data_IF_353008832710
#
_entry.id   IF_353008832710
#
_cell.length_a   1.000
_cell.length_b   1.000
_cell.length_c   1.000
_cell.angle_alpha   90.00
_cell.angle_beta   90.00
_cell.angle_gamma   90.00
#
_symmetry.space_group_name_H-M   'P 1'
#
loop_
_entity.id
_entity.type
_entity.pdbx_description
1 polymer ?
#
# COMPACT_ATOMS: atom_id res chain seq x y z
N UNK A 1 -6.20 -4.25 -12.67
CA UNK A 1 -7.39 -4.10 -11.81
C UNK A 1 -6.70 -3.40 -10.19
N UNK A 2 -5.36 -3.24 -10.31
CA UNK A 2 -4.71 -2.90 -8.95
C UNK A 2 -4.52 -1.04 -8.86
N UNK A 3 -4.28 -0.53 -10.04
CA UNK A 3 -4.15 0.77 -10.03
C UNK A 3 -5.41 1.40 -9.98
N UNK A 4 -7.00 0.56 -10.60
CA UNK A 4 -7.87 1.38 -10.09
C UNK A 4 -8.72 1.19 -9.36
N UNK A 5 -8.02 -0.14 -8.55
CA UNK A 5 -8.17 -0.16 -7.27
C UNK A 5 -7.25 0.83 -6.47
N UNK A 6 -6.75 1.31 -6.22
CA UNK A 6 -6.14 2.53 -5.70
C UNK A 6 -7.21 3.17 -6.13
N UNK A 7 -7.52 3.80 -7.01
CA UNK A 7 -8.45 4.81 -7.27
C UNK A 7 -9.87 4.48 -6.20
N UNK A 8 -10.43 3.43 -6.50
CA UNK A 8 -11.57 3.06 -6.33
C UNK A 8 -11.24 3.09 -4.11
N UNK A 9 -10.16 2.94 -3.47
CA UNK A 9 -9.54 3.19 -2.27
C UNK A 9 -9.85 4.36 -1.51
N UNK A 10 -9.78 5.39 -2.53
CA UNK A 10 -9.27 6.94 -2.66
C UNK A 10 -10.60 7.72 -2.43
N UNK A 11 -11.61 7.61 -3.63
CA UNK A 11 -12.85 8.01 -3.36
C UNK A 11 -13.66 7.24 -3.06
N UNK A 12 -13.42 6.62 -1.66
CA UNK A 12 -14.03 5.88 -0.91
C UNK A 12 -15.37 4.87 -1.54
N UNK A 13 -15.14 4.34 -2.39
CA UNK A 13 -16.20 3.41 -3.36
C UNK A 13 -15.74 2.01 -2.87
N UNK A 14 -14.43 1.39 -2.51
CA UNK A 14 -14.01 0.30 -1.93
C UNK A 14 -14.81 -0.62 -0.70
N UNK A 15 -14.67 -1.52 -0.47
CA UNK A 15 -15.13 -2.19 0.73
C UNK A 15 -14.95 -1.77 2.19
N UNK A 16 -13.36 -1.85 1.87
CA UNK A 16 -12.67 -1.48 3.17
C UNK A 16 -13.11 0.01 3.27
N UNK A 17 -12.90 0.68 2.34
CA UNK A 17 -13.00 1.99 2.77
C UNK A 17 -14.30 2.52 3.26
N UNK A 18 -15.41 1.80 3.18
CA UNK A 18 -16.73 1.96 3.74
C UNK A 18 -16.60 1.51 4.99
N UNK A 19 -16.30 -0.40 5.08
CA UNK A 19 -15.79 -0.73 6.72
C UNK A 19 -15.00 0.27 7.59
N UNK A 20 -13.84 1.16 7.11
CA UNK A 20 -13.23 1.71 8.03
C UNK A 20 -14.14 3.10 8.13
N UNK A 21 -14.63 4.05 7.39
CA UNK A 21 -15.42 4.85 7.78
C UNK A 21 -16.30 4.36 9.02
N UNK A 22 -17.04 3.49 8.63
CA UNK A 22 -18.48 2.50 9.59
C UNK A 22 -17.59 2.84 11.23
N UNK A 23 -16.63 2.03 11.01
CA UNK A 23 -15.63 1.77 12.09
C UNK A 23 -14.69 2.59 12.85
N UNK A 24 -14.64 4.09 12.37
CA UNK A 24 -13.92 5.31 12.72
C UNK A 24 -12.56 4.92 11.93
N UNK A 25 -12.49 3.97 11.83
CA UNK A 25 -10.79 3.48 11.28
C UNK A 25 -9.82 4.34 10.56
N UNK A 26 -8.69 4.47 11.00
CA UNK A 26 -8.06 5.43 10.21
C UNK A 26 -7.97 4.35 8.59
N UNK A 27 -8.04 4.58 7.49
CA UNK A 27 -7.18 3.53 6.71
C UNK A 27 -5.78 4.55 5.78
N UNK A 28 -5.12 3.76 5.50
CA UNK A 28 -3.70 4.23 4.92
C UNK A 28 -3.94 3.29 4.08
N UNK A 29 -3.37 3.92 2.62
CA UNK A 29 -3.03 3.44 1.56
C UNK A 29 -1.76 3.65 0.85
N UNK A 30 -0.63 2.75 1.10
CA UNK A 30 0.20 2.32 0.21
C UNK A 30 0.72 1.71 -0.65
N UNK A 31 1.39 2.45 -1.63
CA UNK A 31 1.35 1.86 -2.86
C UNK A 31 3.27 1.46 -2.94
N UNK A 32 3.55 -0.33 -2.74
CA UNK A 32 4.84 -0.53 -2.95
C UNK A 32 5.07 -0.49 -4.37
N UNK A 33 4.31 -0.58 -5.32
CA UNK A 33 4.67 -1.05 -6.74
C UNK A 33 3.70 -1.27 -7.29
N UNK A 34 2.91 -0.83 -7.82
CA UNK A 34 2.06 -1.18 -8.58
C UNK A 34 2.22 -0.96 -10.51
N UNK A 35 2.29 -1.52 -11.24
CA UNK A 35 2.52 -1.45 -12.50
C UNK A 35 2.93 -0.54 -13.39
N UNK A 36 1.81 0.39 -12.51
CA UNK A 36 1.29 2.01 -13.44
C UNK A 36 2.52 2.85 -12.45
N UNK A 37 3.32 3.08 -12.86
CA UNK A 37 4.39 3.92 -11.86
C UNK A 37 3.66 5.54 -11.60
N UNK A 38 2.68 5.74 -12.64
CA UNK A 38 2.56 7.11 -12.69
C UNK A 38 1.22 7.57 -12.61
N UNK A 39 0.84 6.85 -11.78
CA UNK A 39 -0.22 7.05 -11.01
C UNK A 39 -0.20 8.20 -9.43
N UNK A 40 -0.05 9.21 -9.76
CA UNK A 40 -0.01 10.05 -8.38
C UNK A 40 -1.46 10.52 -8.07
N UNK A 41 -1.55 9.75 -6.71
CA UNK A 41 -3.12 9.56 -6.32
C UNK A 41 -2.89 10.32 -4.94
N UNK A 42 -3.22 11.45 -5.00
CA UNK A 42 -4.08 12.00 -3.70
C UNK A 42 -4.49 11.09 -2.71
N UNK A 43 -3.82 11.04 -1.68
CA UNK A 43 -4.60 9.79 -0.55
C UNK A 43 -3.95 8.65 -0.25
N UNK A 44 -2.89 8.18 -1.71
CA UNK A 44 -2.14 7.18 -1.22
C UNK A 44 -0.85 7.55 -1.40
N UNK A 45 0.39 6.91 -0.78
CA UNK A 45 1.66 6.70 -0.17
C UNK A 45 2.09 6.19 -0.98
N UNK A 46 2.86 6.27 -2.50
CA UNK A 46 3.33 6.11 -3.55
C UNK A 46 4.96 5.77 -3.01
N UNK A 47 5.35 4.51 -2.80
CA UNK A 47 7.02 4.27 -2.21
C UNK A 47 8.08 3.41 -3.89
N UNK A 48 7.11 2.83 -4.66
CA UNK A 48 7.49 2.57 -5.93
C UNK A 48 9.06 1.68 -6.21
N UNK A 49 8.94 0.94 -5.28
CA UNK A 49 10.25 0.02 -5.28
C UNK A 49 10.45 -0.97 -6.74
N UNK A 50 9.35 -0.97 -7.50
CA UNK A 50 9.17 -1.63 -8.70
C UNK A 50 7.65 -1.99 -9.01
N UNK A 51 8.10 -1.88 -10.65
CA UNK A 51 6.79 -2.50 -11.06
C UNK A 51 5.90 -3.52 -11.34
N UNK A 52 5.54 -3.55 -10.47
CA UNK A 52 5.00 -4.91 -9.62
C UNK A 52 6.62 -5.83 -9.36
N UNK A 53 6.08 -7.20 -9.13
CA UNK A 53 7.28 -8.26 -9.18
C UNK A 53 7.84 -9.45 -10.22
N UNK A 54 8.78 -9.57 -10.40
CA UNK A 54 9.41 -10.55 -11.96
C UNK A 54 8.46 -11.93 -11.58
N UNK A 55 7.96 -12.53 -12.35
CA UNK A 55 7.77 -13.91 -12.40
C UNK A 55 8.61 -14.63 -11.85
N UNK A 56 8.17 -15.26 -10.62
CA UNK A 56 9.28 -16.27 -10.10
C UNK A 56 9.73 -17.14 -10.68
N UNK A 57 8.23 -18.04 -11.61
CA UNK A 57 8.76 -19.21 -12.30
C UNK A 57 9.91 -19.14 -13.23
N UNK A 58 10.74 -17.95 -13.85
CA UNK A 58 11.78 -17.21 -14.61
C UNK A 58 12.85 -17.02 -13.41
N UNK A 59 12.54 -16.91 -12.38
CA UNK A 59 14.19 -16.09 -11.60
C UNK A 59 13.30 -15.51 -10.36
N UNK A 60 14.30 -15.14 -9.06
CA UNK A 60 14.10 -14.20 -8.25
C UNK A 60 12.55 -12.78 -8.67
N UNK A 61 11.53 -13.00 -7.76
CA UNK A 61 10.32 -12.23 -8.39
C UNK A 61 11.07 -11.04 -7.82
N UNK A 62 11.63 -10.45 -6.60
CA UNK A 62 12.44 -9.20 -6.87
C UNK A 62 14.51 -9.46 -6.07
N UNK A 63 14.53 -8.26 -6.07
CA UNK A 63 16.15 -8.40 -5.59
C UNK A 63 15.72 -8.18 -4.42
N UNK A 64 17.02 -8.57 -3.26
CA UNK A 64 16.93 -8.27 -2.01
C UNK A 64 17.19 -6.76 -1.13
N UNK A 65 17.44 -6.12 -2.00
CA UNK A 65 17.40 -4.82 -1.64
C UNK A 65 15.99 -4.47 -1.93
N UNK A 66 15.00 -4.93 -2.97
CA UNK A 66 13.46 -4.34 -3.03
C UNK A 66 12.98 -4.95 -2.23
N UNK A 67 13.06 -6.07 -1.47
CA UNK A 67 12.95 -6.56 -0.22
C UNK A 67 12.77 -6.28 0.96
N UNK A 68 13.95 -5.86 1.39
CA UNK A 68 14.32 -5.16 2.60
C UNK A 68 13.82 -3.64 2.43
N UNK A 69 13.67 -3.35 1.63
CA UNK A 69 12.60 -1.79 0.92
C UNK A 69 11.36 -1.90 1.79
N UNK A 70 10.45 -3.37 1.30
CA UNK A 70 9.23 -3.46 1.30
C UNK A 70 8.81 -3.59 2.89
N UNK A 71 9.58 -4.26 3.58
CA UNK A 71 9.88 -4.75 4.64
C UNK A 71 9.89 -3.21 5.65
N UNK A 72 11.03 -2.70 5.47
CA UNK A 72 10.82 -1.32 5.75
C UNK A 72 9.42 -0.38 5.61
N UNK A 73 9.01 -0.26 4.33
CA UNK A 73 7.75 0.29 4.04
C UNK A 73 6.60 0.10 5.19
N UNK A 74 6.54 -1.50 5.45
CA UNK A 74 5.53 -1.90 6.28
C UNK A 74 5.71 -1.60 7.77
N UNK A 75 6.78 -1.70 8.31
CA UNK A 75 7.40 -0.93 9.77
C UNK A 75 6.56 0.61 9.60
N UNK A 76 7.29 1.11 8.75
CA UNK A 76 7.20 2.81 8.58
C UNK A 76 5.42 2.59 8.89
N UNK A 77 4.66 2.17 8.45
CA UNK A 77 3.29 2.34 8.45
C UNK A 77 2.72 2.11 9.79
N UNK A 78 3.21 1.00 9.95
CA UNK A 78 2.31 0.18 11.58
C UNK A 78 3.40 1.53 12.50
N UNK A 79 4.27 2.23 12.25
CA UNK A 79 5.05 3.20 13.09
C UNK A 79 3.88 4.43 12.88
N UNK A 80 3.64 5.05 11.91
CA UNK A 80 2.77 6.06 11.93
C UNK A 80 1.11 5.66 12.42
N UNK A 81 0.78 4.52 12.70
CA UNK A 81 -0.35 4.43 12.60
C UNK A 81 -0.12 4.38 14.15
N UNK A 82 0.64 3.99 14.91
CA UNK A 82 1.20 3.69 16.06
C UNK A 82 0.95 5.24 16.59
N UNK A 83 2.05 6.32 15.93
CA UNK A 83 2.25 7.70 16.22
C UNK A 83 0.81 8.27 15.93
N UNK A 84 -0.33 7.66 15.31
CA UNK A 84 -1.49 8.35 15.31
C UNK A 84 -2.52 7.64 16.79
N UNK A 85 -1.97 7.20 17.22
CA UNK A 85 -2.53 6.86 18.27
C UNK A 85 -3.10 5.13 18.54
N UNK A 86 -2.97 4.91 17.24
CA UNK A 86 -3.61 3.62 16.68
C UNK A 86 -3.46 2.16 17.68
N UNK A 87 -4.11 1.58 18.59
CA UNK A 87 -3.77 0.79 19.26
C UNK A 87 -4.02 -0.81 18.60
N UNK A 88 -4.69 -0.90 17.47
CA UNK A 88 -5.42 -2.37 16.80
C UNK A 88 -4.54 -2.08 15.42
N UNK A 89 -4.00 -2.66 14.88
CA UNK A 89 -3.57 -3.28 13.63
C UNK A 89 -4.39 -4.37 12.54
N UNK A 90 -4.34 -3.80 11.46
CA UNK A 90 -5.40 -4.89 10.62
C UNK A 90 -4.43 -4.77 8.81
#
# INVERSE_FOLDING_TARGET
VTGQMLQNFVTGGAAISVLARQLQAQLEVVDLGTVTPSLDLPGVRHLNIGAGTANFVHGPAMTQAQGQLALQAGRDSARRALESGSQLFI
#
